data_IF_937736441868
#
_entry.id   IF_937736441868
#
_cell.length_a   1.000
_cell.length_b   1.000
_cell.length_c   1.000
_cell.angle_alpha   90.00
_cell.angle_beta   90.00
_cell.angle_gamma   90.00
#
_symmetry.space_group_name_H-M   'P 1'
#
loop_
_entity.id
_entity.type
_entity.pdbx_description
1 polymer ?
#
# COMPACT_ATOMS: atom_id res chain seq x y z
N UNK A 1 -5.31 -32.59 -15.85
CA UNK A 1 -6.23 -32.54 -14.52
C UNK A 1 -5.61 -32.66 -13.27
N UNK A 2 -4.14 -33.22 -12.98
CA UNK A 2 -3.27 -32.71 -12.13
C UNK A 2 -3.40 -31.58 -11.92
N UNK A 3 -2.94 -30.38 -12.57
CA UNK A 3 -2.65 -28.98 -12.38
C UNK A 3 -4.01 -28.37 -11.52
N UNK A 4 -5.70 -28.73 -11.88
CA UNK A 4 -6.36 -28.30 -11.47
C UNK A 4 -6.93 -29.17 -9.93
N UNK A 5 -6.54 -30.17 -10.11
CA UNK A 5 -6.27 -30.86 -8.89
C UNK A 5 -5.90 -30.69 -7.87
N UNK A 6 -4.50 -29.78 -7.39
CA UNK A 6 -3.20 -29.63 -6.86
C UNK A 6 -4.29 -28.36 -6.23
N UNK A 7 -4.59 -27.34 -7.33
CA UNK A 7 -5.25 -26.38 -7.01
C UNK A 7 -6.71 -26.18 -6.13
N UNK A 8 -7.32 -27.22 -6.34
CA UNK A 8 -8.25 -27.53 -5.89
C UNK A 8 -8.59 -28.08 -4.21
N UNK A 9 -7.34 -28.65 -3.98
CA UNK A 9 -6.77 -29.15 -2.77
C UNK A 9 -6.46 -27.84 -1.67
N UNK A 10 -5.96 -26.85 -2.59
CA UNK A 10 -6.22 -25.64 -1.84
C UNK A 10 -7.69 -25.37 -0.44
N UNK A 11 -8.63 -25.39 -1.63
CA UNK A 11 -9.78 -25.47 -1.01
C UNK A 11 -9.95 -26.53 0.17
N UNK A 12 -9.79 -27.83 0.31
CA UNK A 12 -9.97 -28.60 0.99
C UNK A 12 -9.51 -28.19 2.45
N UNK A 13 -9.19 -27.09 2.92
CA UNK A 13 -8.65 -26.77 4.38
C UNK A 13 -10.48 -26.45 4.94
N UNK A 14 -9.64 -27.45 6.26
CA UNK A 14 -11.44 -26.96 6.94
C UNK A 14 -11.75 -26.07 7.47
N UNK A 15 -10.73 -24.91 8.04
CA UNK A 15 -11.37 -23.56 8.23
C UNK A 15 -11.54 -22.99 6.70
N UNK A 16 -11.13 -22.84 5.75
CA UNK A 16 -12.09 -22.65 4.44
C UNK A 16 -13.50 -23.23 4.43
N UNK A 17 -13.44 -24.49 4.42
CA UNK A 17 -14.77 -25.25 4.47
C UNK A 17 -15.57 -24.42 5.24
N UNK A 18 -15.52 -24.23 6.03
CA UNK A 18 -16.54 -23.29 7.11
C UNK A 18 -17.06 -22.06 6.40
N UNK A 19 -15.81 -21.46 6.03
CA UNK A 19 -16.08 -19.81 5.61
C UNK A 19 -17.03 -19.96 4.10
N UNK A 20 -16.78 -21.16 3.12
CA UNK A 20 -16.90 -21.60 2.04
C UNK A 20 -18.55 -21.90 2.02
N UNK A 21 -18.70 -22.63 2.75
CA UNK A 21 -19.96 -24.20 2.68
C UNK A 21 -21.12 -23.49 3.66
N UNK A 22 -21.00 -21.75 4.22
CA UNK A 22 -22.40 -21.44 4.76
C UNK A 22 -22.69 -19.95 4.44
N UNK A 23 -23.96 -19.95 4.53
CA UNK A 23 -24.72 -18.79 4.14
C UNK A 23 -23.48 -17.48 4.57
N UNK A 24 -23.55 -16.27 3.19
CA UNK A 24 -23.05 -14.90 3.75
C UNK A 24 -23.21 -14.53 4.91
N UNK A 25 -22.73 -13.90 5.89
CA UNK A 25 -23.39 -13.10 6.63
C UNK A 25 -22.56 -11.36 6.19
N UNK A 26 -22.63 -11.01 4.63
CA UNK A 26 -21.70 -9.96 4.51
C UNK A 26 -22.50 -9.26 3.55
N UNK A 27 -23.47 -8.59 3.36
CA UNK A 27 -24.21 -7.61 2.76
C UNK A 27 -23.40 -6.67 2.68
N UNK A 28 -22.86 -6.51 1.39
CA UNK A 28 -22.53 -5.57 0.97
C UNK A 28 -22.95 -4.07 1.22
N UNK A 29 -24.25 -3.85 0.85
CA UNK A 29 -25.30 -2.95 0.73
C UNK A 29 -25.77 -2.78 1.92
N UNK A 30 -25.82 -3.49 2.97
CA UNK A 30 -25.62 -3.05 4.42
C UNK A 30 -24.92 -2.76 5.24
N UNK A 31 -23.42 -3.03 5.07
CA UNK A 31 -21.80 -2.76 5.27
C UNK A 31 -22.00 -1.47 4.89
N UNK A 32 -22.06 -0.94 3.72
CA UNK A 32 -21.84 0.44 2.99
C UNK A 32 -23.08 1.01 3.97
N UNK A 33 -24.33 0.84 4.04
CA UNK A 33 -25.26 1.46 4.40
C UNK A 33 -25.42 1.88 6.22
N UNK A 34 -24.46 1.14 6.84
CA UNK A 34 -24.28 1.51 8.36
C UNK A 34 -23.37 1.72 8.80
N UNK A 35 -23.18 1.91 9.83
CA UNK A 35 -21.47 2.50 10.65
C UNK A 35 -21.02 0.75 11.34
N UNK A 36 -20.50 -0.18 10.20
CA UNK A 36 -19.36 -1.18 10.70
C UNK A 36 -18.39 -1.44 10.42
N UNK A 37 -17.77 -2.44 10.53
CA UNK A 37 -16.24 -2.80 10.05
C UNK A 37 -16.48 -4.30 9.92
N UNK A 38 -15.46 -4.55 9.16
CA UNK A 38 -15.39 -6.15 8.81
C UNK A 38 -13.76 -6.32 9.05
N UNK A 39 -14.01 -7.22 10.12
CA UNK A 39 -12.09 -7.84 10.22
C UNK A 39 -11.66 -9.18 9.41
N UNK A 40 -10.90 -8.94 8.51
CA UNK A 40 -10.23 -10.18 7.64
C UNK A 40 -8.75 -10.77 8.60
N UNK A 41 -9.33 -11.59 9.00
CA UNK A 41 -7.78 -11.89 9.95
C UNK A 41 -7.47 -13.57 9.22
N UNK A 42 -5.67 -13.14 9.08
CA UNK A 42 -5.42 -14.30 8.16
C UNK A 42 -4.17 -14.93 9.60
N UNK A 43 -4.36 -15.90 9.47
CA UNK A 43 -3.34 -16.94 10.45
C UNK A 43 -1.77 -17.09 9.75
N UNK A 44 -0.85 -16.89 10.46
CA UNK A 44 0.31 -16.81 9.80
C UNK A 44 0.90 -18.03 9.84
N UNK A 45 0.32 -18.91 10.72
CA UNK A 45 0.62 -20.56 10.75
C UNK A 45 0.09 -21.11 8.91
N UNK A 46 -0.63 -20.50 8.68
CA UNK A 46 -1.07 -21.05 7.47
C UNK A 46 -1.11 -20.43 6.06
N UNK A 47 -0.02 -20.36 5.18
CA UNK A 47 0.05 -19.06 4.19
C UNK A 47 -0.85 -19.56 2.77
N UNK A 48 -0.98 -21.02 3.14
CA UNK A 48 -1.89 -21.67 1.93
C UNK A 48 -2.85 -21.07 1.57
N UNK A 49 -3.70 -20.55 3.19
CA UNK A 49 -5.32 -19.98 2.79
C UNK A 49 -5.06 -18.79 2.51
N UNK A 50 -3.67 -17.84 2.13
CA UNK A 50 -3.54 -16.22 2.24
C UNK A 50 -4.06 -16.02 0.53
N UNK A 51 -4.13 -16.46 -0.26
CA UNK A 51 -4.97 -16.36 -1.65
C UNK A 51 -6.31 -16.53 -1.55
N UNK A 52 -7.21 -17.08 -0.50
CA UNK A 52 -8.60 -16.47 0.02
C UNK A 52 -8.90 -15.42 0.30
N UNK A 53 -8.16 -14.17 1.09
CA UNK A 53 -8.25 -13.26 1.68
C UNK A 53 -7.99 -11.84 0.43
N UNK A 54 -7.52 -12.23 -0.62
CA UNK A 54 -7.05 -11.61 -2.01
C UNK A 54 -8.68 -11.47 -2.70
N UNK A 55 -9.34 -12.87 -2.58
CA UNK A 55 -10.38 -13.17 -3.58
C UNK A 55 -11.59 -12.42 -2.99
N UNK A 56 -11.37 -12.95 -1.58
CA UNK A 56 -12.79 -11.49 -0.69
C UNK A 56 -12.86 -10.73 -0.68
N UNK A 57 -11.31 -9.75 -1.12
CA UNK A 57 -11.49 -8.46 -1.42
C UNK A 57 -11.63 -7.83 -2.51
N UNK A 58 -11.37 -8.94 -3.50
CA UNK A 58 -11.94 -8.83 -4.94
C UNK A 58 -13.21 -8.84 -4.72
N UNK A 59 -14.01 -9.99 -4.37
CA UNK A 59 -15.65 -9.91 -4.37
C UNK A 59 -16.03 -9.12 -3.66
N UNK A 60 -15.87 -8.50 -2.54
CA UNK A 60 -16.23 -7.41 -1.54
C UNK A 60 -16.11 -5.82 -2.02
N UNK A 61 -14.79 -5.56 -3.33
CA UNK A 61 -14.88 -4.73 -4.09
C UNK A 61 -15.71 -4.83 -5.03
N UNK A 62 -15.65 -5.38 -5.66
CA UNK A 62 -16.97 -5.88 -6.97
C UNK A 62 -18.28 -5.28 -6.04
N UNK A 63 -18.49 -6.20 -4.95
CA UNK A 63 -20.01 -5.77 -4.42
C UNK A 63 -20.18 -4.29 -4.31
N UNK A 64 -18.94 -3.76 -3.69
CA UNK A 64 -19.17 -2.32 -3.02
C UNK A 64 -19.30 -1.26 -4.26
N UNK A 65 -19.20 -1.82 -5.76
CA UNK A 65 -18.58 -1.15 -7.01
C UNK A 65 -20.40 -1.44 -7.28
N UNK A 66 -21.15 -2.34 -7.32
CA UNK A 66 -22.62 -2.32 -7.49
C UNK A 66 -23.09 -1.21 -6.79
N UNK A 67 -23.27 -1.64 -5.23
CA UNK A 67 -23.50 -0.23 -4.44
C UNK A 67 -23.58 0.74 -5.28
N UNK A 68 -22.04 1.35 -5.39
CA UNK A 68 -21.91 2.92 -5.55
C UNK A 68 -22.98 3.15 -7.11
N UNK A 69 -22.84 2.09 -8.12
CA UNK A 69 -23.81 1.90 -9.22
C UNK A 69 -24.91 2.78 -9.35
N UNK A 70 -25.43 1.61 -8.18
CA UNK A 70 -26.81 1.83 -7.63
C UNK A 70 -27.20 3.48 -7.09
N UNK A 71 -26.01 3.77 -6.57
CA UNK A 71 -26.40 5.44 -5.81
C UNK A 71 -25.66 6.35 -6.74
N UNK A 72 -25.95 6.82 -8.31
CA UNK A 72 -25.39 7.73 -8.99
C UNK A 72 -23.62 7.51 -9.53
N UNK A 73 -23.25 5.90 -9.11
CA UNK A 73 -21.81 6.11 -9.42
C UNK A 73 -21.07 6.31 -8.16
N UNK A 74 -21.78 6.78 -6.33
CA UNK A 74 -21.07 7.29 -5.31
C UNK A 74 -21.57 6.45 -4.11
N UNK A 75 -20.73 5.82 -3.37
CA UNK A 75 -21.31 5.38 -1.99
C UNK A 75 -22.00 6.64 -0.98
N UNK A 76 -22.84 6.09 -0.58
CA UNK A 76 -23.58 7.18 0.69
C UNK A 76 -22.87 8.15 1.28
N UNK A 77 -22.15 6.56 2.34
CA UNK A 77 -20.88 6.73 3.17
C UNK A 77 -19.25 6.47 2.97
N UNK A 78 -19.01 6.79 3.67
CA UNK A 78 -17.15 6.66 3.01
C UNK A 78 -17.06 4.92 3.08
N UNK A 79 -16.73 4.31 2.45
CA UNK A 79 -16.11 2.95 2.91
C UNK A 79 -14.12 3.21 3.17
N UNK A 80 -13.58 2.53 3.84
CA UNK A 80 -12.00 1.98 4.19
C UNK A 80 -11.63 0.97 4.17
N UNK A 81 -10.77 0.34 2.96
CA UNK A 81 -10.05 -0.62 3.14
C UNK A 81 -8.74 -0.12 4.05
N UNK A 82 -8.31 -0.58 5.21
CA UNK A 82 -7.08 -0.80 5.61
C UNK A 82 -6.27 -2.14 5.40
N UNK A 83 -5.55 -2.39 4.28
CA UNK A 83 -4.91 -3.32 4.05
C UNK A 83 -3.45 -3.52 4.55
N UNK A 84 -3.46 -3.76 5.94
CA UNK A 84 -2.08 -4.70 6.81
C UNK A 84 -1.19 -5.23 5.43
N UNK A 85 0.11 -5.34 5.56
CA UNK A 85 1.06 -6.11 4.87
C UNK A 85 0.76 -6.17 3.81
N UNK A 86 0.07 -4.82 3.40
CA UNK A 86 -0.10 -5.29 1.14
C UNK A 86 0.67 -5.57 0.78
N UNK A 87 1.84 -5.36 0.85
CA UNK A 87 3.28 -5.88 -0.13
C UNK A 87 3.29 -6.89 -0.02
N UNK A 88 3.07 -7.86 1.26
CA UNK A 88 3.16 -9.57 1.06
C UNK A 88 1.59 -10.49 1.19
N UNK A 89 0.51 -9.65 0.93
CA UNK A 89 -0.55 -10.23 0.82
C UNK A 89 -0.66 -11.04 -0.71
N UNK A 90 -0.94 -12.34 -0.77
CA UNK A 90 -1.16 -12.79 -2.48
C UNK A 90 -1.67 -11.66 -3.39
N UNK A 91 -1.14 -11.25 -4.55
CA UNK A 91 -1.47 -10.11 -5.55
C UNK A 91 -3.07 -9.94 -5.68
N UNK A 92 -3.36 -9.08 -5.38
CA UNK A 92 -4.89 -8.64 -6.11
C UNK A 92 -5.22 -8.48 -7.50
N UNK A 93 -5.24 -9.18 -8.39
CA UNK A 93 -5.23 -9.20 -9.64
C UNK A 93 -6.45 -7.75 -10.19
N UNK A 94 -6.86 -7.30 -9.21
CA UNK A 94 -7.48 -6.05 -9.47
C UNK A 94 -7.40 -4.54 -8.89
N UNK A 95 -5.75 -4.80 -8.25
CA UNK A 95 -5.38 -3.96 -7.21
C UNK A 95 -4.99 -2.26 -8.16
N UNK A 96 -4.66 -2.44 -9.04
CA UNK A 96 -4.35 -1.43 -9.93
C UNK A 96 -5.43 -0.37 -10.34
N UNK A 97 -6.83 -1.16 -10.88
CA UNK A 97 -7.74 -0.72 -10.86
C UNK A 97 -8.51 0.14 -9.75
N UNK A 98 -8.40 -0.59 -8.46
CA UNK A 98 -8.94 -0.72 -7.14
C UNK A 98 -8.18 0.81 -6.55
N UNK A 99 -7.23 0.89 -6.85
CA UNK A 99 -6.30 2.81 -6.39
C UNK A 99 -6.70 3.42 -7.41
N UNK A 100 -6.78 3.36 -8.57
CA UNK A 100 -7.32 4.41 -9.83
C UNK A 100 -8.49 5.02 -9.68
N UNK A 101 -9.74 3.93 -9.50
CA UNK A 101 -10.90 4.07 -9.45
C UNK A 101 -11.32 4.88 -8.10
N UNK A 102 -11.37 3.87 -6.93
CA UNK A 102 -11.74 4.13 -5.68
C UNK A 102 -12.34 4.99 -4.86
N UNK A 103 -10.88 6.15 -5.55
CA UNK A 103 -11.59 7.77 -5.09
C UNK A 103 -12.79 8.47 -5.37
N UNK A 104 -13.36 7.93 -6.91
CA UNK A 104 -14.98 8.87 -7.16
C UNK A 104 -15.96 7.59 -6.72
N UNK A 105 -15.99 7.02 -6.28
CA UNK A 105 -16.28 5.91 -5.48
C UNK A 105 -16.89 6.27 -4.06
N UNK A 106 -16.09 7.34 -3.86
CA UNK A 106 -15.84 7.41 -2.15
C UNK A 106 -15.40 5.80 -1.28
N UNK A 107 -14.77 5.22 -2.04
CA UNK A 107 -13.88 4.22 -1.35
C UNK A 107 -12.81 4.57 -1.29
N UNK A 108 -11.80 4.19 -0.33
CA UNK A 108 -10.42 4.93 0.18
C UNK A 108 -9.57 3.48 0.38
N UNK A 109 -8.38 3.23 -0.27
CA UNK A 109 -7.60 2.25 0.14
C UNK A 109 -6.32 2.53 0.92
N UNK A 110 -6.17 2.29 2.00
CA UNK A 110 -5.01 2.20 3.18
C UNK A 110 -4.01 1.32 2.79
N UNK A 111 -2.97 0.97 2.15
CA UNK A 111 -2.03 0.25 1.85
C UNK A 111 -0.96 0.57 2.96
N UNK A 112 -0.60 -0.54 3.84
CA UNK A 112 0.47 -0.60 5.49
C UNK A 112 1.47 -1.49 4.08
N UNK A 113 2.73 -1.26 4.36
CA UNK A 113 3.70 -1.83 3.46
C UNK A 113 4.89 -1.58 4.02
N UNK A 114 6.40 -2.69 4.17
CA UNK A 114 7.45 -2.46 4.81
C UNK A 114 8.31 -1.84 4.26
N UNK A 115 8.09 -2.55 3.39
CA UNK A 115 8.94 -1.91 2.14
C UNK A 115 8.51 -1.73 0.24
N UNK A 116 9.06 -0.45 -0.55
CA UNK A 116 8.47 -0.62 -2.00
C UNK A 116 9.05 -1.68 -2.57
N UNK A 117 9.99 -2.48 -2.30
CA UNK A 117 10.67 -3.74 -2.73
C UNK A 117 10.05 -4.88 -2.60
N UNK A 118 8.97 -4.72 -1.64
CA UNK A 118 7.97 -6.06 -1.40
C UNK A 118 6.70 -5.89 -2.29
N UNK A 119 6.25 -4.69 -2.67
CA UNK A 119 5.29 -3.98 -3.54
C UNK A 119 5.61 -4.11 -4.75
N UNK A 120 6.84 -4.06 -5.43
CA UNK A 120 7.71 -4.59 -6.52
C UNK A 120 7.35 -5.92 -6.78
N UNK A 121 8.22 -6.45 -5.94
CA UNK A 121 7.89 -7.93 -6.35
C UNK A 121 6.59 -8.54 -6.15
N UNK A 122 5.71 -7.81 -5.79
CA UNK A 122 4.17 -8.41 -5.85
C UNK A 122 3.43 -8.16 -6.93
N UNK A 123 3.58 -6.91 -7.37
CA UNK A 123 2.79 -6.18 -8.61
C UNK A 123 3.70 -5.99 -9.71
N UNK A 124 4.79 -6.22 -9.37
CA UNK A 124 5.96 -5.43 -10.55
C UNK A 124 6.24 -3.94 -10.11
N UNK A 125 7.15 -3.66 -11.47
CA UNK A 125 7.67 -2.20 -11.21
C UNK A 125 6.31 -1.44 -11.76
N UNK A 126 5.55 -1.54 -13.10
CA UNK A 126 4.65 -0.50 -13.44
C UNK A 126 3.45 -0.59 -12.39
N UNK A 127 3.37 -1.80 -11.62
CA UNK A 127 1.93 -2.12 -10.79
C UNK A 127 1.93 -1.30 -9.58
N UNK A 128 3.43 -1.20 -8.96
CA UNK A 128 3.76 -0.60 -7.86
C UNK A 128 3.66 0.79 -8.08
N UNK A 129 3.86 1.50 -9.08
CA UNK A 129 4.18 2.91 -9.75
C UNK A 129 2.54 3.27 -9.43
N UNK A 130 1.85 2.86 -10.29
CA UNK A 130 0.49 3.07 -10.60
C UNK A 130 -0.28 2.86 -9.17
N UNK A 131 0.19 1.78 -8.39
CA UNK A 131 -0.46 1.83 -6.84
C UNK A 131 0.28 3.05 -6.09
N UNK A 132 1.33 3.33 -6.19
CA UNK A 132 2.26 4.66 -5.09
C UNK A 132 1.44 5.86 -5.72
N UNK A 133 1.41 6.23 -7.14
CA UNK A 133 1.29 7.48 -7.88
C UNK A 133 -0.56 8.05 -7.55
N UNK A 134 -1.62 7.15 -7.31
CA UNK A 134 -2.80 7.20 -6.94
C UNK A 134 -2.68 6.94 -5.29
N UNK A 135 -1.86 7.33 -4.31
CA UNK A 135 -1.80 7.05 -2.60
C UNK A 135 -1.22 8.49 -2.50
N UNK A 136 -2.30 9.65 -2.49
CA UNK A 136 -1.54 11.27 -2.49
C UNK A 136 -1.29 11.26 -0.76
N UNK A 137 -1.34 10.30 -0.11
CA UNK A 137 -0.55 11.33 1.75
C UNK A 137 -0.10 9.60 1.58
N UNK A 138 1.19 9.63 2.21
CA UNK A 138 2.15 8.76 2.17
C UNK A 138 2.64 8.98 3.82
N UNK A 139 2.86 8.20 4.92
CA UNK A 139 3.21 8.35 6.52
C UNK A 139 4.07 7.11 6.39
N UNK A 140 5.49 7.81 6.67
CA UNK A 140 6.83 6.82 6.93
C UNK A 140 6.82 6.73 8.52
N UNK A 141 6.45 5.54 9.25
CA UNK A 141 6.76 4.97 10.56
C UNK A 141 8.19 5.11 10.47
N UNK A 142 9.32 4.78 9.44
CA UNK A 142 10.84 4.02 10.03
C UNK A 142 10.56 3.54 8.67
N UNK A 143 12.91 3.62 8.18
CA UNK A 143 13.14 2.74 7.53
C UNK A 143 14.45 2.58 7.81
N UNK A 144 14.94 1.52 7.03
CA UNK A 144 16.49 1.23 7.56
C UNK A 144 17.81 2.02 6.81
N UNK A 145 18.27 2.91 6.99
CA UNK A 145 19.11 3.89 6.71
C UNK A 145 20.10 2.89 5.56
N UNK A 146 20.18 3.53 4.18
CA UNK A 146 20.46 2.94 2.89
C UNK A 146 19.62 2.12 2.41
N UNK A 147 18.89 2.09 2.72
CA UNK A 147 17.31 1.32 1.64
C UNK A 147 16.27 2.34 0.50
N UNK A 148 16.22 1.24 -0.20
CA UNK A 148 15.36 1.76 -1.81
C UNK A 148 14.30 2.89 -1.10
N UNK A 149 13.91 2.65 -0.24
CA UNK A 149 12.45 3.30 0.54
C UNK A 149 13.25 4.54 0.88
N UNK A 150 14.73 4.63 1.75
CA UNK A 150 15.70 5.66 2.02
C UNK A 150 15.33 6.92 0.56
N UNK A 151 16.06 6.16 -0.49
CA UNK A 151 16.32 6.66 -2.02
C UNK A 151 14.74 7.38 -2.56
N UNK A 152 13.98 6.88 -2.11
CA UNK A 152 12.70 7.07 -2.63
C UNK A 152 12.19 8.38 -2.40
N UNK A 153 12.33 8.33 -1.06
CA UNK A 153 11.73 9.66 0.01
C UNK A 153 12.82 10.57 -0.06
N UNK A 154 14.04 10.27 0.07
CA UNK A 154 15.09 11.66 -0.73
C UNK A 154 14.50 11.81 -1.31
N UNK A 155 14.28 11.49 -2.49
CA UNK A 155 13.97 11.81 -4.28
C UNK A 155 12.67 12.71 -3.80
N UNK A 156 11.53 12.49 -3.49
CA UNK A 156 10.06 13.11 -3.17
C UNK A 156 10.91 14.34 -2.35
N UNK A 157 11.17 14.45 -1.48
CA UNK A 157 11.89 15.65 -0.63
C UNK A 157 12.26 16.42 -1.44
N UNK A 158 12.85 16.22 -3.02
CA UNK A 158 13.62 17.14 -3.46
C UNK A 158 15.10 17.41 -3.15
N UNK A 159 15.75 18.42 -3.48
CA UNK A 159 17.17 19.06 -3.11
C UNK A 159 17.07 20.72 -2.26
N UNK A 160 17.81 20.17 -1.42
CA UNK A 160 18.05 21.83 -0.11
C UNK A 160 19.29 22.76 -1.01
N UNK A 161 19.48 23.47 -1.50
CA UNK A 161 20.93 24.20 -1.35
C UNK A 161 21.26 24.89 -0.36
N UNK A 162 22.56 24.25 0.19
CA UNK A 162 23.10 24.79 1.39
C UNK A 162 24.38 25.07 1.06
N UNK A 163 24.91 26.77 1.61
CA UNK A 163 26.32 27.35 1.26
C UNK A 163 26.50 26.91 1.69
N UNK A 164 27.81 26.18 1.60
CA UNK A 164 29.20 25.93 2.10
C UNK A 164 30.49 26.25 1.90
N UNK A 165 30.95 26.94 3.09
CA UNK A 165 32.51 27.95 3.01
C UNK A 165 33.50 26.58 3.31
N UNK A 166 34.66 26.44 2.63
CA UNK A 166 35.75 25.93 2.85
C UNK A 166 36.70 27.20 3.17
N UNK A 167 37.69 27.29 4.37
CA UNK A 167 38.55 28.23 4.53
C UNK A 167 39.65 27.87 4.25
N UNK A 168 40.22 27.87 3.49
CA UNK A 168 42.15 27.47 3.30
C UNK A 168 42.86 28.18 3.97
N UNK A 169 43.33 28.59 4.85
CA UNK A 169 44.67 29.40 5.09
C UNK A 169 46.00 28.60 5.05
N UNK A 170 46.18 29.47 4.22
CA UNK A 170 48.18 29.60 3.51
C UNK A 170 48.46 30.61 4.57
N UNK A 171 49.93 30.80 4.44
CA UNK A 171 51.02 31.41 5.46
C UNK A 171 50.92 32.34 4.58
N UNK A 172 50.64 33.08 3.28
CA UNK A 172 50.82 33.81 2.70
C UNK A 172 49.44 34.44 1.95
N UNK A 173 48.45 33.82 1.64
CA UNK A 173 46.98 34.50 0.76
C UNK A 173 45.85 33.73 1.37
N UNK A 174 44.78 34.51 2.76
CA UNK A 174 43.48 33.71 3.24
C UNK A 174 42.84 33.87 2.22
N UNK A 175 43.00 32.27 1.12
CA UNK A 175 41.20 32.37 0.13
C UNK A 175 40.57 32.15 0.75
N UNK A 176 39.09 32.97 0.86
CA UNK A 176 37.81 32.45 1.18
C UNK A 176 37.31 31.96 -0.49
N UNK A 177 37.15 30.41 -0.34
CA UNK A 177 35.92 29.91 -1.40
C UNK A 177 34.21 29.70 -0.90
N UNK A 178 33.72 30.42 -1.32
CA UNK A 178 32.48 29.67 -1.29
C UNK A 178 32.15 28.85 -2.47
N UNK A 179 31.16 27.66 -1.57
CA UNK A 179 31.03 27.01 -2.79
C UNK A 179 29.68 26.52 -2.88
N UNK A 180 28.54 26.83 -3.36
CA UNK A 180 27.37 26.27 -3.51
C UNK A 180 27.17 24.74 -3.77
N UNK A 181 26.49 23.94 -3.07
CA UNK A 181 26.84 22.75 -3.22
C UNK A 181 25.06 22.49 -2.39
N UNK A 182 24.65 21.48 -3.53
CA UNK A 182 23.02 20.95 -3.49
C UNK A 182 23.29 19.79 -2.72
N UNK A 183 22.48 19.33 -1.63
CA UNK A 183 22.18 18.32 -0.79
C UNK A 183 21.00 18.26 -0.68
N UNK A 184 20.78 16.46 -1.20
CA UNK A 184 19.53 16.31 -0.52
C UNK A 184 19.97 16.06 1.30
N UNK A 185 19.40 16.51 2.31
CA UNK A 185 19.47 15.88 3.47
C UNK A 185 18.34 15.71 4.29
N UNK A 186 17.76 14.67 4.59
CA UNK A 186 16.65 14.19 5.48
C UNK A 186 17.11 14.42 6.83
N UNK A 187 16.79 15.32 7.16
CA UNK A 187 16.71 15.76 8.52
C UNK A 187 15.74 15.07 9.35
N UNK A 188 16.40 13.94 10.56
CA UNK A 188 15.87 13.53 11.01
C UNK A 188 15.37 15.16 12.04
N UNK A 189 13.72 14.68 12.28
CA UNK A 189 13.32 15.35 13.67
C UNK A 189 14.18 15.51 14.79
N UNK A 190 14.74 16.25 14.95
CA UNK A 190 15.33 16.36 16.15
C UNK A 190 14.12 16.78 17.17
N UNK A 191 13.20 16.14 17.60
CA UNK A 191 12.33 16.76 18.94
C UNK A 191 12.86 17.40 19.78
N UNK A 192 13.06 18.57 20.15
CA UNK A 192 13.69 19.08 21.30
C UNK A 192 12.45 18.88 22.58
#
# INVERSE_FOLDING_TARGET
IITALSRLNSFLDSELEQILCFDTEIDAEEFCNQKSAIFLVMPEENPNTFFMISLIIQQLYRQILSVADENDGKLKNRCVFFCDEFGTLPKIESAEMMFSASRSRRLQIVPIIQSFAQLEKNYGKEGSEIIIDNTQLTIFGGFAPNSSSADILSKALGNRTVMTGSVSRSKNDPSQSLQTVSYTHLRAHETE
#
